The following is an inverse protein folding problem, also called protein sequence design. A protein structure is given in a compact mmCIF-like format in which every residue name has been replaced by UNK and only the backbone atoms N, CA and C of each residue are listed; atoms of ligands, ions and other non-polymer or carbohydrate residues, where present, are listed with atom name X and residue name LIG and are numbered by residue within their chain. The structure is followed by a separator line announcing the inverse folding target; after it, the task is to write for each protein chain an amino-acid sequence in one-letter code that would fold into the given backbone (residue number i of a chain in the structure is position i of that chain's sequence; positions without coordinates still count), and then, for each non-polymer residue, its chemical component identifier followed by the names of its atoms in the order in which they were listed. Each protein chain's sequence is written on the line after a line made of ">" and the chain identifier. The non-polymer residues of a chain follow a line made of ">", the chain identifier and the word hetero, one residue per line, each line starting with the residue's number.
data_IF_420699743797
#
_entry.id   IF_420699743797
#
_cell.length_a   1.000
_cell.length_b   1.000
_cell.length_c   1.000
_cell.angle_alpha   90.00
_cell.angle_beta   90.00
_cell.angle_gamma   90.00
#
_symmetry.space_group_name_H-M   'P 1'
#
loop_
_entity.id
_entity.type
_entity.pdbx_description
1 polymer ?
#
# COMPACT_ATOMS: atom_id res chain seq x y z
N UNK A 1 -22.14 20.80 7.30
CA UNK A 1 -21.36 19.80 8.06
C UNK A 1 -20.41 19.56 7.10
N UNK A 2 -18.82 20.08 6.36
CA UNK A 2 -17.99 19.88 5.85
C UNK A 2 -16.69 19.18 6.25
N UNK A 3 -16.97 17.60 6.16
CA UNK A 3 -15.97 16.90 6.42
C UNK A 3 -14.42 17.25 5.84
N UNK A 4 -13.38 17.35 6.73
CA UNK A 4 -11.97 18.08 6.56
C UNK A 4 -11.57 17.15 5.39
N UNK A 5 -11.25 17.22 4.49
CA UNK A 5 -10.41 16.27 3.62
C UNK A 5 -9.04 17.06 3.92
N UNK A 6 -8.27 16.14 4.89
CA UNK A 6 -7.03 16.25 5.20
C UNK A 6 -6.08 16.20 3.88
N UNK A 7 -5.96 17.27 3.23
CA UNK A 7 -4.75 17.70 2.26
C UNK A 7 -3.51 17.23 3.05
N UNK A 8 -2.91 15.88 2.83
CA UNK A 8 -1.84 15.33 3.29
C UNK A 8 -1.03 16.84 1.96
N UNK A 9 0.57 16.59 2.09
CA UNK A 9 1.07 17.96 1.51
C UNK A 9 1.62 16.99 0.24
N UNK A 10 2.14 17.73 -0.92
CA UNK A 10 2.85 17.05 -2.05
C UNK A 10 3.86 16.99 -2.03
N UNK A 11 4.55 16.04 -0.96
CA UNK A 11 5.31 15.55 -0.80
C UNK A 11 4.64 14.15 -2.12
N UNK A 12 6.22 13.96 -2.91
CA UNK A 12 5.78 13.22 -4.04
C UNK A 12 5.22 11.38 -3.41
N UNK A 13 3.72 11.40 -3.74
CA UNK A 13 3.28 10.99 -2.61
C UNK A 13 2.98 9.41 -4.19
N UNK A 14 3.24 8.32 -4.41
CA UNK A 14 2.91 7.65 -5.45
C UNK A 14 0.89 7.35 -5.58
N UNK A 15 0.81 7.75 -6.71
CA UNK A 15 -0.53 7.65 -6.51
C UNK A 15 -0.76 6.45 -7.27
N UNK A 16 -1.55 5.17 -6.57
CA UNK A 16 -1.96 3.87 -7.25
C UNK A 16 -3.26 3.56 -7.36
N UNK A 17 -3.82 4.44 -7.42
CA UNK A 17 -5.37 4.43 -7.58
C UNK A 17 -5.84 4.15 -8.44
N UNK A 18 -6.99 2.93 -8.16
CA UNK A 18 -7.35 1.56 -9.04
C UNK A 18 -6.40 1.26 -9.96
N UNK A 19 -5.07 0.74 -9.53
CA UNK A 19 -3.54 0.12 -10.29
C UNK A 19 -4.10 -1.41 -9.93
N UNK A 20 -3.69 -1.86 -11.28
CA UNK A 20 -3.72 -3.67 -10.59
C UNK A 20 -1.88 -4.29 -10.93
N UNK A 21 -1.51 -4.54 -9.82
CA UNK A 21 -0.34 -5.19 -9.69
C UNK A 21 -0.34 -6.96 -9.54
N UNK A 22 -1.11 -7.19 -9.86
CA UNK A 22 -1.77 -8.67 -9.57
C UNK A 22 -0.50 -9.46 -10.62
N UNK A 23 0.52 -9.91 -9.64
CA UNK A 23 1.33 -11.14 -10.32
C UNK A 23 2.76 -10.30 -10.35
N UNK A 24 2.89 -8.84 -9.72
CA UNK A 24 3.80 -7.96 -10.51
C UNK A 24 5.07 -8.55 -9.44
N UNK A 25 6.30 -8.64 -9.40
CA UNK A 25 7.45 -8.49 -8.77
C UNK A 25 7.84 -6.91 -8.17
N UNK A 26 7.42 -6.02 -7.09
CA UNK A 26 8.15 -5.09 -6.47
C UNK A 26 8.91 -5.26 -5.43
N UNK A 27 9.51 -5.92 -5.42
CA UNK A 27 11.04 -6.53 -4.24
C UNK A 27 11.77 -4.96 -4.06
N UNK A 28 11.91 -5.17 -2.55
CA UNK A 28 12.38 -3.04 -2.46
C UNK A 28 11.85 -2.38 -2.74
N UNK A 29 10.32 -2.61 -3.12
CA UNK A 29 9.67 -0.86 -3.71
C UNK A 29 9.59 -0.31 -2.69
N UNK A 30 10.13 1.49 -2.85
CA UNK A 30 9.66 2.09 -1.94
C UNK A 30 8.35 3.11 -2.60
N UNK A 31 7.27 2.91 -1.36
CA UNK A 31 6.17 2.98 -1.95
C UNK A 31 5.83 4.30 -0.73
N UNK A 32 6.70 5.02 0.54
CA UNK A 32 6.28 6.11 1.60
C UNK A 32 5.53 6.83 1.15
N UNK A 33 4.61 6.85 2.01
CA UNK A 33 3.26 8.24 1.48
C UNK A 33 2.24 7.68 0.59
N UNK A 34 2.60 6.85 0.08
CA UNK A 34 1.80 6.33 -1.36
C UNK A 34 0.25 6.31 -0.69
N UNK A 35 -0.58 6.89 -2.16
CA UNK A 35 -2.01 6.97 -1.89
C UNK A 35 -2.18 6.07 -2.65
N UNK A 36 -3.31 4.72 -2.57
CA UNK A 36 -3.91 3.82 -3.28
C UNK A 36 -5.49 3.25 -2.94
N UNK A 37 -6.25 3.95 -2.77
CA UNK A 37 -7.92 3.48 -2.88
C UNK A 37 -8.20 2.19 -3.79
N UNK A 38 -8.46 1.31 -3.42
CA UNK A 38 -8.97 0.30 -4.12
C UNK A 38 -7.84 0.00 -5.18
N UNK A 39 -6.71 -0.10 -5.05
CA UNK A 39 -5.27 -0.73 -5.64
C UNK A 39 -5.46 -2.45 -5.01
N UNK A 40 -5.24 -3.04 -6.53
CA UNK A 40 -4.63 -4.20 -6.76
C UNK A 40 -3.63 -4.57 -7.02
N UNK A 41 -3.00 -5.64 -5.39
CA UNK A 41 -2.02 -6.59 -5.23
C UNK A 41 -1.95 -8.11 -5.05
N UNK A 42 -2.93 -8.35 -5.74
CA UNK A 42 -3.03 -10.16 -5.57
C UNK A 42 -1.82 -10.51 -5.90
N UNK A 43 -1.32 -11.27 -5.28
CA UNK A 43 -0.36 -12.47 -5.65
C UNK A 43 1.12 -11.76 -6.25
N UNK A 44 1.03 -10.11 -5.70
CA UNK A 44 2.10 -9.67 -6.01
C UNK A 44 3.38 -9.91 -5.10
N UNK A 45 4.89 -9.41 -5.35
CA UNK A 45 5.75 -9.87 -4.72
C UNK A 45 6.34 -8.65 -3.64
N UNK A 46 5.91 -8.40 -2.84
CA UNK A 46 6.37 -6.67 -2.03
C UNK A 46 7.51 -7.20 -0.99
N UNK A 47 8.76 -8.11 -1.07
CA UNK A 47 9.42 -8.41 -0.03
C UNK A 47 10.19 -7.23 -0.08
N UNK A 48 10.84 -6.99 1.25
CA UNK A 48 11.01 -5.63 1.57
C UNK A 48 10.96 -4.38 1.08
N UNK A 49 9.85 -4.43 0.85
CA UNK A 49 9.42 -3.36 0.36
C UNK A 49 8.77 -1.92 1.13
N UNK A 50 8.95 -0.87 1.09
CA UNK A 50 8.36 0.44 2.74
C UNK A 50 7.74 0.69 2.20
N UNK A 51 6.55 0.95 3.47
CA UNK A 51 4.81 1.00 2.60
C UNK A 51 4.63 2.74 4.41
N UNK A 52 5.91 3.31 4.42
CA UNK A 52 5.73 4.04 5.31
C UNK A 52 5.36 4.77 5.57
N UNK A 53 3.60 5.89 6.25
CA UNK A 53 2.54 6.60 5.77
C UNK A 53 2.00 6.05 5.01
N UNK A 54 2.00 4.78 4.49
CA UNK A 54 0.75 4.68 2.97
C UNK A 54 -0.67 5.21 3.17
N UNK A 55 -1.67 5.13 2.44
CA UNK A 55 -3.01 5.34 2.65
C UNK A 55 -3.40 4.45 1.17
N UNK A 56 -4.08 3.39 1.74
CA UNK A 56 -4.98 2.03 0.57
C UNK A 56 -6.28 1.46 1.23
N UNK A 57 -6.86 2.63 1.16
CA UNK A 57 -8.34 2.08 1.97
C UNK A 57 -9.02 0.94 0.50
N UNK A 58 -9.77 0.00 0.67
CA UNK A 58 -10.21 -1.26 0.40
C UNK A 58 -9.00 -1.63 -0.77
N UNK A 59 -7.87 -1.06 -0.35
CA UNK A 59 -6.80 -2.19 -1.58
C UNK A 59 -6.87 -3.89 -1.14
N UNK A 60 -6.65 -4.44 -2.18
CA UNK A 60 -6.74 -5.75 -2.32
C UNK A 60 -5.38 -6.07 -2.34
N UNK A 61 -5.00 -7.10 -1.15
CA UNK A 61 -3.38 -7.30 -0.44
C UNK A 61 -3.30 -9.25 -0.95
N UNK A 62 -4.45 -9.92 -1.30
CA UNK A 62 -4.92 -11.32 -1.43
C UNK A 62 -3.74 -11.91 -1.53
N UNK A 63 -3.33 -13.35 -0.66
CA UNK A 63 -1.86 -13.84 -1.06
C UNK A 63 -0.18 -12.98 -1.87
N UNK A 64 -0.37 -11.60 -1.23
CA UNK A 64 0.66 -11.02 -1.73
C UNK A 64 1.71 -11.42 -0.53
N UNK A 65 2.85 -11.65 -1.27
CA UNK A 65 4.05 -11.87 -0.51
C UNK A 65 4.77 -10.45 0.22
N UNK A 66 4.63 -10.52 1.57
CA UNK A 66 5.34 -8.92 1.90
C UNK A 66 6.61 -8.96 3.09
N UNK A 67 7.48 -10.34 3.09
CA UNK A 67 8.68 -11.02 4.05
C UNK A 67 9.31 -9.41 3.88
N UNK A 68 9.99 -9.40 5.41
CA UNK A 68 10.44 -7.97 5.59
C UNK A 68 10.04 -6.90 4.92
N UNK A 69 8.86 -6.83 4.73
CA UNK A 69 8.05 -5.94 4.38
C UNK A 69 7.95 -4.41 5.36
N UNK A 70 8.39 -3.25 5.30
CA UNK A 70 7.79 -2.42 6.54
C UNK A 70 6.67 -1.60 5.97
N UNK A 71 5.63 -1.34 7.40
CA UNK A 71 4.51 -0.68 7.27
C UNK A 71 4.43 -0.06 8.55
N UNK A 72 5.64 0.96 8.62
CA UNK A 72 5.37 2.17 10.08
C UNK A 72 3.82 2.72 9.45
N UNK A 73 3.16 3.50 9.92
CA UNK A 73 1.92 4.05 10.12
C UNK A 73 1.62 4.17 9.04
N UNK A 74 1.07 2.94 8.34
CA UNK A 74 0.61 2.55 7.12
C UNK A 74 -0.96 2.59 7.83
N UNK A 75 -2.10 3.14 7.40
CA UNK A 75 -3.16 3.83 7.36
C UNK A 75 -4.24 2.83 6.93
N UNK A 76 -4.37 1.64 7.55
CA UNK A 76 -5.60 0.92 7.26
C UNK A 76 -5.50 -0.45 6.26
N UNK A 77 -4.54 -0.84 5.90
CA UNK A 77 -4.13 -2.15 5.73
C UNK A 77 -4.96 -3.37 5.70
N UNK A 78 -5.27 -4.11 4.72
CA UNK A 78 -6.29 -5.32 4.99
C UNK A 78 -5.58 -6.50 6.19
N UNK A 79 -4.30 -6.19 6.00
CA UNK A 79 -3.58 -7.29 6.46
C UNK A 79 -3.82 -7.94 7.58
N UNK A 80 -4.80 -8.52 8.11
CA UNK A 80 -5.02 -9.94 8.91
C UNK A 80 -3.95 -10.80 8.74
N UNK A 81 -3.26 -10.93 10.11
CA UNK A 81 -2.13 -12.13 10.44
C UNK A 81 -2.05 -12.40 9.47
N UNK A 82 -1.75 -12.89 7.98
CA UNK A 82 -1.55 -13.89 7.26
C UNK A 82 -0.43 -14.04 6.37
N UNK A 83 0.29 -12.97 7.24
CA UNK A 83 2.20 -13.09 6.23
C UNK A 83 2.58 -14.76 7.05
N UNK A 84 2.89 -15.75 6.29
CA UNK A 84 3.66 -16.62 7.04
C UNK A 84 5.12 -17.05 6.12
#
# INVERSE_FOLDING_TARGET
>A
MSEPFTRAPPELTAQLVQSNFTRVKMEEAELRSASGPRAVFVKTTLDRARFDGVRLPDADVRRAHCIEAVFADAERLPLRNEAR
#
